data_IF_984323593963
#
_entry.id   IF_984323593963
#
_cell.length_a   1.000
_cell.length_b   1.000
_cell.length_c   1.000
_cell.angle_alpha   90.00
_cell.angle_beta   90.00
_cell.angle_gamma   90.00
#
_symmetry.space_group_name_H-M   'P 1'
#
loop_
_entity.id
_entity.type
_entity.pdbx_description
1 polymer ?
#
# COMPACT_ATOMS: atom_id res chain seq x y z
N UNK A 1 2.86 12.47 -1.24
CA UNK A 1 3.29 12.42 -3.04
C UNK A 1 3.62 11.36 -3.32
N UNK A 2 2.66 10.42 -3.76
CA UNK A 2 3.26 8.77 -4.43
C UNK A 2 4.27 8.78 -5.52
N UNK A 3 4.35 9.72 -6.41
CA UNK A 3 4.74 9.38 -7.30
C UNK A 3 6.39 10.30 -7.48
N UNK A 4 7.00 10.17 -6.70
CA UNK A 4 8.20 10.76 -6.52
C UNK A 4 9.50 9.57 -6.06
N UNK A 5 10.82 9.59 -7.13
CA UNK A 5 11.68 8.64 -6.61
C UNK A 5 11.81 8.11 -4.90
N UNK A 6 11.77 7.40 -3.96
CA UNK A 6 11.71 7.20 -2.47
C UNK A 6 10.66 7.35 -2.19
N UNK A 7 9.36 7.82 -3.09
CA UNK A 7 7.95 7.77 -2.40
C UNK A 7 7.59 9.44 -1.19
N UNK A 8 8.48 9.82 -1.69
CA UNK A 8 8.21 11.57 -1.24
C UNK A 8 8.90 12.29 -1.37
N UNK A 9 8.43 13.92 -1.97
CA UNK A 9 9.71 15.06 -2.39
C UNK A 9 9.92 15.52 -0.85
N UNK A 10 11.46 16.02 -1.01
CA UNK A 10 11.86 16.85 -0.22
C UNK A 10 11.41 18.15 0.06
N UNK A 11 11.27 18.75 0.99
CA UNK A 11 10.44 20.55 0.97
C UNK A 11 10.95 21.48 -0.17
N UNK A 12 12.18 21.23 -0.56
CA UNK A 12 12.68 22.38 -1.55
C UNK A 12 12.33 22.22 -2.57
N UNK A 13 12.25 20.42 -3.00
CA UNK A 13 11.86 20.23 -4.66
C UNK A 13 10.02 19.87 -4.34
N UNK A 14 9.58 20.12 -3.14
CA UNK A 14 7.80 20.46 -3.05
C UNK A 14 7.63 22.06 -3.76
N UNK A 15 8.36 22.67 -3.57
CA UNK A 15 7.86 24.11 -3.70
C UNK A 15 7.61 24.45 -5.19
N UNK A 16 8.10 23.44 -6.49
CA UNK A 16 8.50 23.62 -7.46
C UNK A 16 7.77 22.55 -8.12
N UNK A 17 7.29 21.31 -7.76
CA UNK A 17 6.78 20.12 -8.19
C UNK A 17 5.12 20.79 -8.68
N UNK A 18 4.97 20.32 -10.03
CA UNK A 18 4.11 21.00 -10.63
C UNK A 18 2.49 19.59 -10.31
N UNK A 19 3.26 18.80 -9.49
CA UNK A 19 2.41 17.28 -9.40
C UNK A 19 2.11 16.48 -9.98
N UNK A 20 2.60 15.55 -10.23
CA UNK A 20 2.41 14.47 -11.02
C UNK A 20 1.93 13.35 -10.44
N UNK A 21 1.18 12.58 -11.08
CA UNK A 21 0.68 11.06 -10.93
C UNK A 21 1.10 10.06 -11.70
N UNK A 22 1.14 8.54 -10.73
CA UNK A 22 1.23 7.19 -12.14
C UNK A 22 -0.33 6.67 -12.31
N UNK A 23 -0.54 6.06 -12.97
CA UNK A 23 -1.90 5.64 -13.18
C UNK A 23 -1.22 4.12 -13.63
N UNK A 24 -2.44 3.50 -13.39
CA UNK A 24 -2.55 2.18 -13.71
C UNK A 24 -4.04 1.24 -14.20
N UNK A 25 -4.48 1.58 -15.43
CA UNK A 25 -5.43 1.23 -15.81
C UNK A 25 -5.59 -0.44 -16.02
N UNK A 26 -6.78 -1.35 -14.88
CA UNK A 26 -6.83 -2.62 -14.71
C UNK A 26 -7.30 -3.42 -15.35
N UNK A 27 -8.41 -2.54 -16.54
CA UNK A 27 -9.28 -2.90 -17.12
C UNK A 27 -9.49 -2.62 -18.37
N UNK A 28 -9.92 -3.43 -19.57
CA UNK A 28 -10.52 -2.78 -19.95
C UNK A 28 -11.39 -1.32 -20.50
N UNK A 29 -12.41 -1.34 -19.84
CA UNK A 29 -12.41 -0.09 -19.60
C UNK A 29 -12.15 0.86 -18.98
N UNK A 30 -11.25 0.87 -17.97
CA UNK A 30 -10.45 1.58 -17.39
C UNK A 30 -9.11 2.69 -18.36
N UNK A 31 -8.98 1.33 -19.07
CA UNK A 31 -7.64 1.70 -20.22
C UNK A 31 -8.62 2.71 -21.43
N UNK A 32 -10.09 2.15 -21.89
CA UNK A 32 -10.47 2.96 -23.05
C UNK A 32 -10.93 4.49 -22.43
N UNK A 33 -11.04 4.20 -21.13
CA UNK A 33 -11.51 6.01 -20.34
C UNK A 33 -10.05 6.83 -20.59
N UNK A 34 -8.86 5.97 -20.12
CA UNK A 34 -7.57 6.78 -20.10
C UNK A 34 -7.29 7.51 -21.31
N UNK A 35 -7.55 6.49 -22.63
CA UNK A 35 -7.46 7.01 -23.91
C UNK A 35 -8.22 8.05 -24.73
N UNK A 36 -9.55 8.17 -24.08
CA UNK A 36 -10.64 9.29 -24.43
C UNK A 36 -10.13 10.24 -23.47
N UNK A 37 -9.58 10.45 -22.29
CA UNK A 37 -9.50 11.18 -21.35
C UNK A 37 -8.22 12.30 -22.21
N UNK A 38 -7.02 11.22 -22.79
CA UNK A 38 -6.01 12.02 -23.41
C UNK A 38 -6.32 12.56 -25.00
N UNK A 39 -7.44 11.80 -25.55
CA UNK A 39 -7.69 12.08 -26.67
C UNK A 39 -8.65 13.49 -26.44
N UNK A 40 -9.02 13.82 -25.37
CA UNK A 40 -9.92 15.15 -25.07
C UNK A 40 -9.35 15.90 -24.56
N UNK A 41 -7.95 15.81 -24.36
CA UNK A 41 -6.95 17.05 -24.52
C UNK A 41 -6.88 17.14 -22.16
N UNK A 42 -7.79 16.17 -21.64
CA UNK A 42 -8.63 16.29 -20.32
C UNK A 42 -6.77 15.83 -19.53
N UNK A 43 -6.14 14.90 -19.30
CA UNK A 43 -5.11 14.39 -19.20
C UNK A 43 -3.44 14.78 -19.88
N UNK A 44 -2.39 14.48 -19.85
CA UNK A 44 -1.41 14.09 -20.43
C UNK A 44 -0.61 13.08 -20.03
N UNK A 45 -0.15 11.73 -20.68
CA UNK A 45 0.75 11.29 -20.34
C UNK A 45 1.95 11.35 -20.86
N UNK A 46 2.80 11.46 -20.36
CA UNK A 46 4.31 11.70 -20.75
C UNK A 46 5.60 10.71 -21.08
N UNK A 47 5.16 9.48 -20.23
CA UNK A 47 5.79 8.56 -20.87
C UNK A 47 5.16 6.74 -19.52
N UNK A 48 5.57 5.78 -20.39
CA UNK A 48 4.56 5.01 -19.61
C UNK A 48 5.95 4.08 -18.55
N UNK A 49 5.20 3.88 -17.38
CA UNK A 49 6.22 3.18 -16.29
C UNK A 49 5.91 1.42 -16.27
N UNK A 50 6.72 1.58 -15.73
CA UNK A 50 7.08 -0.68 -15.51
C UNK A 50 6.25 -0.42 -13.79
N UNK A 51 5.97 -1.72 -13.59
CA UNK A 51 6.12 -2.21 -11.87
C UNK A 51 7.70 -2.12 -11.65
N UNK A 52 8.74 -1.96 -12.00
CA UNK A 52 9.99 -1.79 -11.20
C UNK A 52 10.42 -0.02 -11.22
N UNK A 53 9.53 0.62 -11.94
CA UNK A 53 9.72 1.94 -11.81
C UNK A 53 8.84 2.33 -10.85
N UNK A 54 7.36 1.79 -10.72
CA UNK A 54 7.10 1.82 -9.41
C UNK A 54 7.57 1.65 -7.95
N UNK A 55 8.10 0.22 -8.52
CA UNK A 55 9.20 0.04 -6.72
C UNK A 55 9.89 1.20 -6.35
N UNK A 56 11.09 1.73 -7.39
CA UNK A 56 11.60 2.89 -7.11
C UNK A 56 10.98 4.20 -6.60
N UNK A 57 9.67 4.27 -7.21
CA UNK A 57 9.03 5.42 -6.56
C UNK A 57 8.18 4.97 -5.25
N UNK A 58 7.59 4.17 -5.16
CA UNK A 58 7.27 3.29 -3.89
C UNK A 58 7.53 2.61 -3.32
N UNK A 59 8.47 2.70 -2.59
CA UNK A 59 9.92 1.70 -2.31
C UNK A 59 8.83 1.40 -0.62
N UNK A 60 8.19 2.21 -0.18
CA UNK A 60 7.39 1.65 0.86
C UNK A 60 6.04 0.75 0.84
N UNK A 61 5.92 0.97 -0.44
CA UNK A 61 4.76 -0.16 -0.61
C UNK A 61 5.42 -1.34 -0.58
N UNK A 62 6.52 -1.77 -1.13
CA UNK A 62 7.51 -2.44 -1.83
C UNK A 62 7.98 -3.41 -0.15
N UNK A 63 8.23 -2.46 1.13
CA UNK A 63 8.40 -2.98 2.16
C UNK A 63 7.20 -3.45 3.10
N UNK A 64 6.31 -2.26 2.80
CA UNK A 64 5.07 -3.14 3.45
C UNK A 64 4.59 -4.91 3.12
N UNK A 65 4.73 -4.95 1.57
CA UNK A 65 4.33 -6.37 1.10
C UNK A 65 5.58 -7.30 1.82
N UNK A 66 6.64 -6.74 2.05
CA UNK A 66 7.77 -8.19 2.79
C UNK A 66 7.13 -8.11 3.91
N UNK A 67 6.78 -6.98 4.76
CA UNK A 67 6.47 -7.28 5.82
C UNK A 67 5.04 -7.52 6.69
N UNK A 68 4.22 -8.02 4.86
CA UNK A 68 2.86 -8.54 5.13
C UNK A 68 2.74 -9.54 6.20
N UNK A 69 3.50 -10.74 5.92
CA UNK A 69 3.46 -12.05 6.45
C UNK A 69 3.70 -12.09 7.78
N UNK A 70 5.02 -11.54 8.29
CA UNK A 70 5.46 -11.57 9.46
C UNK A 70 4.01 -10.40 10.66
N UNK A 71 3.65 -9.17 9.70
CA UNK A 71 2.34 -9.15 11.09
C UNK A 71 0.83 -10.31 10.99
N UNK A 72 1.09 -10.41 9.94
CA UNK A 72 -0.23 -11.71 9.83
C UNK A 72 -0.41 -12.93 10.95
N UNK A 73 0.98 -13.31 11.43
CA UNK A 73 1.67 -14.11 12.37
C UNK A 73 1.77 -13.48 13.38
N UNK A 74 2.21 -11.89 13.67
CA UNK A 74 2.01 -11.39 15.14
C UNK A 74 0.45 -10.84 15.45
N UNK A 75 -0.56 -10.55 14.40
CA UNK A 75 -1.92 -11.09 14.38
C UNK A 75 -2.70 -12.51 15.09
N UNK A 76 -2.13 -13.52 14.23
CA UNK A 76 -2.58 -14.75 14.51
C UNK A 76 -1.86 -15.05 16.39
N UNK A 77 -0.40 -14.76 16.90
CA UNK A 77 -0.16 -15.10 18.35
C UNK A 77 -1.00 -14.13 19.22
N UNK A 78 -1.24 -13.26 19.36
CA UNK A 78 -2.66 -12.69 19.89
C UNK A 78 -4.23 -13.02 19.72
N UNK A 79 -4.01 -14.22 19.15
CA UNK A 79 -5.75 -14.77 18.76
C UNK A 79 -6.48 -13.58 18.31
N UNK A 80 -5.99 -12.62 17.31
CA UNK A 80 -7.37 -11.87 16.61
C UNK A 80 -7.16 -12.84 15.23
N UNK A 81 -8.01 -11.82 14.34
CA UNK A 81 -8.50 -12.56 12.87
C UNK A 81 -7.21 -11.93 12.06
N UNK A 82 -6.70 -13.50 11.75
CA UNK A 82 -6.10 -13.24 10.40
C UNK A 82 -6.43 -13.19 9.05
N UNK A 83 -5.78 -12.13 8.39
CA UNK A 83 -6.24 -12.45 6.73
C UNK A 83 -5.78 -14.04 6.46
N UNK A 84 -6.75 -14.63 5.29
CA UNK A 84 -6.23 -15.49 4.79
C UNK A 84 -6.24 -14.73 2.87
N UNK A 85 -4.97 -15.14 2.26
CA UNK A 85 -4.42 -14.60 0.96
C UNK A 85 -4.37 -15.50 0.17
N UNK A 86 -4.35 -15.15 -0.82
CA UNK A 86 -4.16 -15.60 -2.08
C UNK A 86 -3.11 -15.19 -3.12
N UNK A 87 -2.52 -15.61 -4.15
CA UNK A 87 -1.71 -15.08 -4.94
C UNK A 87 -0.89 -13.91 -4.62
N UNK A 88 -0.53 -13.61 -3.43
CA UNK A 88 0.15 -12.49 -3.10
C UNK A 88 1.88 -12.55 -2.39
N UNK A 89 2.23 -14.12 -2.88
CA UNK A 89 3.18 -14.39 -2.18
C UNK A 89 3.97 -13.79 -1.09
N UNK A 90 3.42 -13.47 -0.20
CA UNK A 90 3.37 -12.66 1.01
C UNK A 90 4.28 -13.99 2.11
N UNK A 91 4.38 -15.01 1.90
CA UNK A 91 5.17 -16.24 2.41
C UNK A 91 6.81 -16.29 1.92
N UNK A 92 6.45 -16.62 0.71
CA UNK A 92 7.49 -16.64 -0.21
C UNK A 92 9.22 -14.63 0.07
N UNK A 93 8.05 -13.99 -0.20
CA UNK A 93 8.79 -13.26 0.09
C UNK A 93 9.34 -12.52 1.51
N UNK A 94 8.62 -13.41 2.52
CA UNK A 94 9.47 -13.48 3.64
C UNK A 94 10.20 -13.75 4.19
N UNK A 95 10.56 -14.73 3.64
CA UNK A 95 11.95 -16.04 3.43
C UNK A 95 13.32 -15.15 2.78
N UNK A 96 13.01 -14.27 1.72
CA UNK A 96 14.14 -13.20 1.44
C UNK A 96 14.35 -12.50 2.91
N UNK A 97 13.68 -12.20 3.68
CA UNK A 97 14.06 -10.96 4.31
C UNK A 97 15.16 -11.44 5.45
N UNK A 98 16.03 -11.18 6.61
CA UNK A 98 16.38 -11.73 7.62
C UNK A 98 15.57 -11.93 8.92
N UNK A 99 15.69 -13.00 9.39
CA UNK A 99 15.03 -13.54 10.17
C UNK A 99 14.77 -12.03 10.96
N UNK A 100 15.51 -11.93 11.56
CA UNK A 100 15.44 -10.48 12.29
C UNK A 100 14.42 -9.26 11.75
N UNK A 101 14.32 -9.55 10.68
CA UNK A 101 13.73 -8.38 10.24
C UNK A 101 11.81 -8.25 10.64
N UNK A 102 11.74 -10.44 10.25
CA UNK A 102 10.63 -10.43 10.45
C UNK A 102 10.06 -10.59 11.43
N UNK A 103 11.19 -11.08 12.65
CA UNK A 103 10.55 -10.95 14.26
C UNK A 103 10.54 -9.41 14.43
N UNK A 104 11.21 -8.68 14.26
CA UNK A 104 10.99 -7.28 14.58
C UNK A 104 9.97 -6.47 14.18
N UNK A 105 8.91 -6.92 13.16
CA UNK A 105 7.63 -6.88 12.61
C UNK A 105 6.68 -7.55 12.92
N UNK A 106 7.20 -8.52 13.82
CA UNK A 106 5.84 -9.56 14.11
C UNK A 106 5.32 -9.05 15.43
N UNK A 107 6.67 -9.32 15.97
CA UNK A 107 6.55 -8.44 17.89
C UNK A 107 6.04 -6.95 17.39
N UNK A 108 6.26 -5.90 16.33
CA UNK A 108 5.86 -4.74 16.35
C UNK A 108 4.40 -4.74 16.42
N UNK A 109 3.80 -6.15 15.81
CA UNK A 109 2.25 -5.91 15.73
C UNK A 109 1.61 -6.34 16.79
N UNK A 110 2.43 -7.21 17.71
CA UNK A 110 1.82 -7.42 19.26
C UNK A 110 1.82 -6.73 20.00
N UNK A 111 3.05 -5.62 20.22
CA UNK A 111 3.21 -4.55 20.82
C UNK A 111 1.96 -3.89 20.81
N UNK A 112 1.17 -3.50 19.42
CA UNK A 112 0.75 -2.59 19.22
C UNK A 112 -1.12 -3.11 19.49
N UNK A 113 -1.18 -4.10 19.29
CA UNK A 113 -2.53 -5.12 20.02
C UNK A 113 -2.38 -5.01 21.90
N UNK A 114 -1.23 -5.10 22.09
CA UNK A 114 -1.38 -5.09 23.75
C UNK A 114 -1.13 -3.83 23.86
N UNK A 115 -0.82 -2.78 22.90
CA UNK A 115 -1.02 -1.12 23.75
C UNK A 115 -2.32 -0.74 23.21
N UNK A 116 -3.66 -1.78 22.83
CA UNK A 116 -4.76 -1.45 22.77
C UNK A 116 -5.34 -0.40 21.39
N UNK A 117 -4.11 -0.76 20.32
CA UNK A 117 -3.87 0.42 19.39
C UNK A 117 -5.04 -0.10 18.19
N UNK A 118 -5.37 -1.45 18.03
CA UNK A 118 -6.07 -2.61 17.20
C UNK A 118 -7.60 -2.40 17.32
N UNK A 119 -8.32 -1.45 18.45
CA UNK A 119 -9.35 -2.30 18.75
C UNK A 119 -10.03 -0.80 18.56
N UNK A 120 -11.26 -0.72 18.15
CA UNK A 120 -12.10 0.07 17.39
C UNK A 120 -13.83 -0.16 18.59
N UNK A 121 -14.26 0.75 19.11
CA UNK A 121 -15.51 0.30 19.36
C UNK A 121 -16.59 -0.20 18.32
N UNK A 122 -17.78 -0.92 18.78
CA UNK A 122 -18.24 -1.44 18.21
C UNK A 122 -18.91 -0.53 17.21
N UNK A 123 -19.72 -0.66 16.09
CA UNK A 123 -19.99 0.57 15.35
C UNK A 123 -21.39 0.24 15.39
N UNK A 124 -21.57 1.74 15.82
CA UNK A 124 -23.61 2.17 16.55
C UNK A 124 -24.10 1.66 15.16
N UNK A 125 -25.08 0.85 15.29
CA UNK A 125 -26.06 0.36 14.44
C UNK A 125 -27.23 1.97 13.83
N UNK A 126 -26.73 2.37 12.80
CA UNK A 126 -28.04 3.25 12.41
C UNK A 126 -28.75 3.21 12.31
N UNK A 127 -30.26 4.06 12.46
CA UNK A 127 -31.59 3.60 13.11
C UNK A 127 -31.54 4.52 12.09
N UNK A 128 -32.83 4.73 10.99
CA UNK A 128 -33.42 5.79 10.42
C UNK A 128 -34.28 6.82 11.12
N UNK A 129 -34.48 7.76 11.18
CA UNK A 129 -35.12 8.88 11.83
C UNK A 129 -36.62 7.90 11.75
N UNK A 130 -37.31 8.21 12.98
CA UNK A 130 -39.61 7.75 12.54
C UNK A 130 -39.91 9.16 11.53
#
# INVERSE_FOLDING_TARGET
ADTWPGGSPNRIDSETDPGVNAIIARTRLGEELLSQAVADDAISIEYDISTDDMSIYQPHQVRKKYAAWARHQGLADEARIKPQTARLRIADLAQELPNERNRHQRNGTRQRIQDGKVDEPAPEIWKPPA
#
